data_IF_030125002820
#
_entry.id   IF_030125002820
#
_cell.length_a   1.000
_cell.length_b   1.000
_cell.length_c   1.000
_cell.angle_alpha   90.00
_cell.angle_beta   90.00
_cell.angle_gamma   90.00
#
_symmetry.space_group_name_H-M   'P 1'
#
loop_
_entity.id
_entity.type
_entity.pdbx_description
1 polymer ?
#
# COMPACT_ATOMS: atom_id res chain seq x y z
N UNK A 1 -21.02 4.29 -14.74
CA UNK A 1 -19.64 3.31 -13.69
C UNK A 1 -20.00 2.81 -12.89
N UNK A 2 -18.89 1.67 -13.50
CA UNK A 2 -18.93 -0.05 -12.63
C UNK A 2 -18.87 0.29 -11.30
N UNK A 3 -18.73 -0.22 -10.19
CA UNK A 3 -18.63 -0.13 -8.52
C UNK A 3 -16.70 -0.26 -8.96
N UNK A 4 -16.23 -1.49 -9.71
CA UNK A 4 -14.67 -1.48 -9.92
C UNK A 4 -14.30 -0.07 -10.33
N UNK A 5 -15.02 0.89 -11.12
CA UNK A 5 -14.12 2.00 -11.13
C UNK A 5 -14.65 2.78 -10.17
N UNK A 6 -15.09 3.04 -9.47
CA UNK A 6 -15.32 3.81 -8.26
C UNK A 6 -14.08 3.53 -7.59
N UNK A 7 -14.25 2.39 -6.74
CA UNK A 7 -13.16 1.61 -6.02
C UNK A 7 -12.06 1.79 -6.45
N UNK A 8 -11.11 1.86 -8.05
CA UNK A 8 -10.60 2.42 -8.59
C UNK A 8 -9.87 3.75 -8.18
N UNK A 9 -11.15 4.91 -8.78
CA UNK A 9 -11.18 6.08 -8.54
C UNK A 9 -10.84 6.53 -6.86
N UNK A 10 -11.85 6.11 -6.12
CA UNK A 10 -11.32 6.07 -4.10
C UNK A 10 -9.81 5.65 -4.18
N UNK A 11 -9.45 4.78 -4.48
CA UNK A 11 -7.94 4.12 -4.43
C UNK A 11 -7.18 4.93 -4.63
N UNK A 12 -7.00 5.54 -5.97
CA UNK A 12 -5.97 6.34 -6.94
C UNK A 12 -6.39 7.60 -6.23
N UNK A 13 -7.36 8.37 -5.70
CA UNK A 13 -7.42 9.45 -5.14
C UNK A 13 -7.02 9.96 -3.90
N UNK A 14 -7.23 8.75 -3.34
CA UNK A 14 -6.28 8.04 -1.58
C UNK A 14 -4.99 8.12 -2.22
N UNK A 15 -4.27 7.39 -3.03
CA UNK A 15 -2.55 7.21 -3.33
C UNK A 15 -2.52 8.49 -3.55
N UNK A 16 -2.71 9.58 -4.10
CA UNK A 16 -2.49 10.96 -4.82
C UNK A 16 -2.06 11.67 -3.45
N UNK A 17 -3.34 11.93 -2.74
CA UNK A 17 -3.37 12.50 -1.51
C UNK A 17 -2.17 12.20 -0.49
N UNK A 18 -1.75 10.88 -0.52
CA UNK A 18 -0.74 10.04 0.33
C UNK A 18 0.76 10.64 -0.18
N UNK A 19 0.71 10.57 -1.60
CA UNK A 19 1.86 10.76 -2.17
C UNK A 19 2.45 12.35 -1.68
N UNK A 20 1.73 13.54 -1.88
CA UNK A 20 1.57 14.96 -1.73
C UNK A 20 2.46 15.68 -0.73
N UNK A 21 2.92 15.10 0.61
CA UNK A 21 2.92 15.95 1.46
C UNK A 21 4.22 15.59 2.81
N UNK A 22 5.25 14.93 1.88
CA UNK A 22 6.25 14.45 2.67
C UNK A 22 7.90 14.43 2.09
N UNK A 23 8.12 15.73 2.79
CA UNK A 23 9.83 15.95 2.61
C UNK A 23 10.13 16.62 3.84
N UNK A 24 11.12 16.30 4.51
CA UNK A 24 11.60 16.86 6.34
C UNK A 24 10.69 16.58 7.11
N UNK A 25 10.44 15.31 7.73
CA UNK A 25 9.45 14.95 8.60
C UNK A 25 10.05 13.27 8.82
N UNK A 26 10.36 13.51 10.31
CA UNK A 26 10.99 12.02 11.18
C UNK A 26 10.13 11.17 11.14
N UNK A 27 10.44 9.91 11.44
CA UNK A 27 9.24 8.84 11.29
C UNK A 27 7.97 8.88 11.87
N UNK A 28 8.27 9.51 13.10
CA UNK A 28 6.38 9.87 14.27
C UNK A 28 5.86 10.76 13.35
N UNK A 29 6.36 11.66 12.78
CA UNK A 29 5.52 12.37 12.11
C UNK A 29 4.96 11.87 10.90
N UNK A 30 6.02 11.24 10.21
CA UNK A 30 5.13 10.60 8.88
C UNK A 30 3.52 9.36 9.66
N UNK A 31 4.13 8.69 10.82
CA UNK A 31 3.06 8.06 11.32
C UNK A 31 1.73 8.59 11.92
N UNK A 32 2.26 10.03 12.03
CA UNK A 32 0.76 10.58 12.86
C UNK A 32 0.02 11.20 11.35
N UNK A 33 0.99 10.96 10.25
CA UNK A 33 -0.01 11.73 8.72
C UNK A 33 -0.33 10.78 8.92
N UNK A 34 -0.11 9.09 8.91
CA UNK A 34 -0.64 8.05 8.25
C UNK A 34 -1.87 7.80 8.93
N UNK A 35 -1.72 7.83 10.13
CA UNK A 35 -3.40 7.94 10.77
C UNK A 35 -4.36 8.29 10.09
N UNK A 36 -4.10 9.82 10.46
CA UNK A 36 -5.10 10.88 9.49
C UNK A 36 -5.91 10.79 7.98
N UNK A 37 -4.66 9.73 7.49
CA UNK A 37 -5.16 9.70 6.08
C UNK A 37 -5.67 8.16 5.98
N UNK A 38 -5.49 6.87 7.14
CA UNK A 38 -5.95 5.82 7.49
C UNK A 38 -7.90 6.41 7.40
N UNK A 39 -7.59 7.11 8.91
CA UNK A 39 -8.91 7.94 8.90
C UNK A 39 -9.65 8.69 8.02
N UNK A 40 -9.17 9.51 7.18
CA UNK A 40 -9.58 9.93 5.63
C UNK A 40 -10.22 8.58 4.77
N UNK A 41 -9.59 7.78 4.14
CA UNK A 41 -9.50 6.15 4.03
C UNK A 41 -11.16 5.62 3.74
N UNK A 42 -11.02 5.83 5.66
CA UNK A 42 -12.21 4.79 6.26
C UNK A 42 -14.00 5.55 5.76
N UNK A 43 -13.56 6.47 5.88
CA UNK A 43 -14.65 7.72 5.78
C UNK A 43 -15.34 7.49 4.46
N UNK A 44 -14.01 7.92 3.64
CA UNK A 44 -14.98 7.43 2.42
C UNK A 44 -15.12 6.35 1.48
N UNK A 45 -14.54 5.12 2.08
CA UNK A 45 -14.96 3.61 2.08
C UNK A 45 -16.53 3.84 2.31
N UNK A 46 -16.68 4.09 3.74
CA UNK A 46 -18.10 4.23 4.28
C UNK A 46 -19.36 5.03 3.52
N UNK A 47 -18.67 5.89 3.21
CA UNK A 47 -19.14 7.32 2.14
C UNK A 47 -19.84 6.35 0.95
N UNK A 48 -19.35 5.95 0.36
CA UNK A 48 -19.25 4.95 -1.12
C UNK A 48 -20.03 3.64 -0.36
N UNK A 49 -20.00 2.80 0.48
CA UNK A 49 -21.16 2.02 1.01
C UNK A 49 -22.33 2.79 1.12
N UNK A 50 -22.64 3.30 1.79
CA UNK A 50 -23.58 3.98 2.13
C UNK A 50 -24.66 4.65 0.59
N UNK A 51 -24.14 5.23 -0.10
CA UNK A 51 -24.63 5.85 -1.34
C UNK A 51 -25.05 4.50 -2.23
N UNK A 52 -24.32 4.15 -2.49
CA UNK A 52 -24.61 2.67 -2.77
C UNK A 52 -25.88 1.68 -2.35
N UNK A 53 -25.85 1.63 -0.61
CA UNK A 53 -26.94 0.93 -0.15
C UNK A 53 -28.09 1.78 -0.40
N UNK A 54 -28.05 2.96 -0.78
CA UNK A 54 -29.38 4.33 -1.08
C UNK A 54 -29.78 4.00 -2.36
N UNK A 55 -28.95 2.97 -3.01
CA UNK A 55 -29.72 3.31 -4.66
C UNK A 55 -29.66 1.92 -4.69
N UNK A 56 -29.91 0.85 -4.15
CA UNK A 56 -30.17 -0.36 -3.98
C UNK A 56 -31.75 -0.13 -3.21
N UNK A 57 -31.94 0.54 -2.32
CA UNK A 57 -33.41 0.78 -2.30
C UNK A 57 -34.35 1.24 -2.97
N UNK A 58 -34.17 1.71 -4.44
CA UNK A 58 -35.03 2.61 -5.33
C UNK A 58 -35.08 1.59 -6.39
N UNK A 59 -34.36 0.94 -6.62
CA UNK A 59 -34.97 -0.35 -7.71
C UNK A 59 -34.61 -1.53 -7.27
N UNK A 60 -35.66 -2.72 -7.13
CA UNK A 60 -35.52 -3.86 -6.61
C UNK A 60 -34.42 -4.45 -7.84
N UNK A 61 -32.61 -4.51 -7.37
CA UNK A 61 -31.80 -5.26 -7.78
C UNK A 61 -31.59 -6.55 -7.05
N UNK A 62 -31.30 -7.76 -7.67
CA UNK A 62 -32.13 -8.80 -6.82
C UNK A 62 -29.69 -9.42 -6.69
N UNK A 63 -29.15 -8.41 -7.07
CA UNK A 63 -28.24 -8.01 -6.27
C UNK A 63 -27.78 -7.71 -4.73
N UNK A 64 -27.75 -8.30 -3.86
CA UNK A 64 -26.78 -7.86 -2.86
C UNK A 64 -25.53 -7.63 -3.67
N UNK A 65 -25.44 -6.21 -3.28
CA UNK A 65 -23.97 -5.91 -3.99
C UNK A 65 -22.49 -6.36 -2.80
N UNK A 66 -22.02 -7.69 -2.78
CA UNK A 66 -21.03 -7.34 -1.53
C UNK A 66 -20.01 -7.26 -2.44
N UNK A 67 -19.52 -5.67 -1.43
CA UNK A 67 -18.53 -5.08 -1.64
C UNK A 67 -17.16 -6.06 -1.01
N UNK A 68 -16.83 -6.35 -1.45
CA UNK A 68 -15.57 -7.43 -1.20
C UNK A 68 -14.45 -7.20 -1.14
N UNK A 69 -13.83 -6.91 0.58
CA UNK A 69 -12.75 -5.79 1.01
C UNK A 69 -11.44 -5.72 0.72
N UNK A 70 -11.79 -6.88 -0.40
CA UNK A 70 -9.94 -7.46 -1.16
C UNK A 70 -10.00 -5.94 -2.61
N UNK A 71 -11.29 -5.40 -2.49
CA UNK A 71 -11.37 -4.80 -3.75
C UNK A 71 -10.42 -3.28 -3.22
N UNK A 72 -10.18 -2.99 -2.07
CA UNK A 72 -9.61 -1.47 -0.94
C UNK A 72 -8.24 -2.40 -0.77
N UNK A 73 -7.16 -1.06 -0.47
CA UNK A 73 -6.09 -1.02 -0.45
C UNK A 73 -6.21 -2.00 1.00
N UNK A 74 -4.91 -2.91 0.93
CA UNK A 74 -5.04 -4.32 2.06
C UNK A 74 -3.81 -3.64 3.05
N UNK A 75 -2.73 -2.87 2.32
CA UNK A 75 -1.86 -2.57 3.48
C UNK A 75 -1.28 -1.05 2.90
N UNK A 76 -1.20 0.04 4.00
CA UNK A 76 -0.07 0.67 3.84
C UNK A 76 0.76 1.16 5.06
N UNK A 77 1.78 1.82 4.22
CA UNK A 77 3.01 2.14 5.25
C UNK A 77 3.89 3.46 5.17
N UNK A 78 4.30 4.43 6.20
CA UNK A 78 5.47 5.11 5.62
C UNK A 78 6.75 4.54 5.67
N UNK A 79 7.87 5.35 4.77
CA UNK A 79 8.91 5.12 4.79
C UNK A 79 9.51 6.45 4.98
N UNK A 80 10.90 5.98 5.96
CA UNK A 80 11.78 7.27 5.64
C UNK A 80 13.44 6.99 5.49
N UNK A 81 14.24 7.66 5.12
CA UNK A 81 15.61 7.79 4.71
C UNK A 81 15.98 9.35 5.07
N UNK A 82 17.10 9.44 5.69
CA UNK A 82 17.17 11.10 5.94
C UNK A 82 16.41 11.99 6.11
N UNK A 83 16.31 13.10 5.11
CA UNK A 83 15.67 14.07 5.47
C UNK A 83 13.79 13.60 4.82
N UNK A 84 13.94 12.62 4.01
CA UNK A 84 13.05 12.53 2.91
C UNK A 84 12.07 11.13 3.67
N UNK A 85 10.36 11.38 3.21
CA UNK A 85 9.70 10.84 3.70
C UNK A 85 8.34 10.24 2.53
N UNK A 86 8.04 9.02 3.16
CA UNK A 86 6.71 8.58 1.79
C UNK A 86 5.82 7.60 2.33
N UNK A 87 4.75 7.33 1.75
CA UNK A 87 3.67 6.26 2.11
C UNK A 87 3.51 5.61 1.03
N UNK A 88 3.79 4.09 0.73
CA UNK A 88 3.19 3.08 -0.13
C UNK A 88 2.38 2.52 0.39
N UNK A 89 1.49 2.18 -0.58
CA UNK A 89 0.31 1.18 -0.19
C UNK A 89 0.24 -0.01 -1.36
N UNK A 90 -0.66 -0.95 -0.94
CA UNK A 90 -0.36 -2.47 -1.72
C UNK A 90 -1.49 -2.05 -3.12
N UNK A 91 -1.93 -1.33 -3.21
CA UNK A 91 -2.65 -0.65 -4.69
C UNK A 91 -1.56 -0.60 -5.62
N UNK A 92 -1.96 -1.12 -6.96
CA UNK A 92 -1.09 -1.01 -8.35
C UNK A 92 0.32 -2.05 -7.89
N UNK A 93 1.35 -2.02 -9.10
CA UNK A 93 2.67 -1.97 -9.75
C UNK A 93 3.43 -0.91 -9.49
N UNK A 94 4.57 -1.01 -9.09
CA UNK A 94 5.43 -0.05 -9.53
C UNK A 94 6.17 0.02 -10.91
N UNK A 95 5.60 0.91 -12.17
CA UNK A 95 5.82 0.76 -13.44
C UNK A 95 7.66 0.64 -13.18
N UNK A 96 8.98 1.10 -12.74
CA UNK A 96 9.68 0.96 -12.78
C UNK A 96 10.72 0.60 -12.03
N UNK A 97 10.65 -0.78 -11.46
CA UNK A 97 11.48 -1.19 -10.75
C UNK A 97 12.89 -1.56 -11.05
N UNK A 98 13.54 -1.41 -11.68
CA UNK A 98 14.73 -1.19 -12.40
C UNK A 98 15.98 -0.19 -12.15
N UNK A 99 14.78 1.05 -12.12
CA UNK A 99 15.84 2.34 -11.64
C UNK A 99 16.30 1.88 -9.94
N UNK A 100 15.71 1.41 -9.18
CA UNK A 100 16.40 1.09 -7.61
C UNK A 100 16.47 -0.23 -7.67
N UNK A 101 18.01 -0.29 -8.10
CA UNK A 101 19.00 -1.40 -7.83
C UNK A 101 19.14 -2.38 -6.79
N UNK A 102 19.43 -1.72 -5.94
CA UNK A 102 19.36 -2.65 -4.63
C UNK A 102 18.27 -3.35 -3.94
N UNK A 103 17.00 -2.83 -4.05
CA UNK A 103 15.88 -3.51 -4.48
C UNK A 103 15.88 -4.36 -5.34
N UNK A 104 16.11 -3.98 -6.46
CA UNK A 104 15.61 -4.77 -7.65
C UNK A 104 16.35 -6.30 -7.55
N UNK A 105 17.62 -5.83 -7.31
CA UNK A 105 18.22 -7.28 -6.74
C UNK A 105 18.41 -8.42 -6.11
N UNK A 106 17.21 -7.70 -5.03
CA UNK A 106 16.83 -8.47 -3.93
C UNK A 106 15.56 -9.42 -4.69
N UNK A 107 14.90 -8.34 -5.06
CA UNK A 107 13.82 -8.99 -5.81
C UNK A 107 13.78 -10.28 -6.74
N UNK A 108 14.52 -10.08 -7.38
CA UNK A 108 15.18 -11.27 -8.56
C UNK A 108 15.48 -12.31 -7.61
N UNK A 109 16.05 -12.31 -6.64
CA UNK A 109 15.90 -13.47 -5.95
C UNK A 109 14.84 -14.38 -5.38
N UNK A 110 13.92 -13.90 -5.90
CA UNK A 110 13.03 -14.52 -5.24
C UNK A 110 11.79 -14.94 -6.37
N UNK A 111 12.43 -14.41 -7.59
CA UNK A 111 11.83 -15.16 -9.35
C UNK A 111 11.16 -13.81 -9.69
N UNK A 112 10.36 -13.79 -10.69
CA UNK A 112 9.83 -12.62 -11.44
C UNK A 112 9.06 -11.60 -10.76
N UNK A 113 9.39 -10.32 -11.15
CA UNK A 113 8.41 -9.56 -10.49
C UNK A 113 7.19 -8.95 -11.29
N UNK A 114 6.14 -9.08 -10.40
CA UNK A 114 4.67 -9.25 -10.94
C UNK A 114 4.39 -11.10 -11.05
N UNK A 115 5.03 -11.66 -10.42
CA UNK A 115 4.76 -13.08 -10.48
C UNK A 115 4.27 -13.65 -9.20
N UNK A 116 3.57 -14.55 -8.51
CA UNK A 116 3.10 -15.07 -7.56
C UNK A 116 4.92 -15.66 -6.63
N UNK A 117 4.95 -15.27 -6.04
CA UNK A 117 6.09 -15.85 -4.81
C UNK A 117 5.97 -16.93 -4.79
N UNK A 118 6.90 -17.86 -5.07
CA UNK A 118 7.24 -19.47 -4.77
C UNK A 118 6.88 -19.53 -3.12
N UNK A 119 6.53 -18.99 -1.77
CA UNK A 119 6.71 -19.24 -1.12
C UNK A 119 5.25 -18.18 -0.47
N UNK A 120 4.62 -19.24 0.23
CA UNK A 120 3.04 -18.98 0.48
C UNK A 120 2.97 -17.82 1.98
N UNK A 121 2.37 -16.91 2.07
CA UNK A 121 2.53 -16.08 3.44
C UNK A 121 1.82 -16.91 4.40
N UNK A 122 1.86 -16.60 5.98
CA UNK A 122 1.41 -17.10 7.09
C UNK A 122 -0.28 -17.25 6.78
N UNK A 123 -0.98 -16.98 5.96
CA UNK A 123 -2.33 -17.32 6.06
C UNK A 123 -2.37 -18.07 5.03
N UNK A 124 -1.14 -18.69 4.26
CA UNK A 124 -1.33 -19.93 3.28
C UNK A 124 -1.94 -18.90 1.92
N UNK A 125 -1.46 -18.05 1.17
CA UNK A 125 -1.73 -17.02 0.25
C UNK A 125 -0.50 -16.70 -0.06
N UNK A 126 -0.48 -16.80 -1.90
CA UNK A 126 0.63 -16.37 -2.48
C UNK A 126 0.70 -14.62 -2.45
N UNK A 127 1.58 -14.13 -2.14
CA UNK A 127 1.71 -12.83 -1.98
C UNK A 127 2.48 -12.43 -4.02
N UNK A 128 2.38 -11.33 -4.35
CA UNK A 128 3.02 -11.26 -5.71
C UNK A 128 4.43 -10.53 -5.16
N UNK A 129 5.15 -10.44 -6.04
CA UNK A 129 6.61 -10.33 -5.81
C UNK A 129 6.46 -8.77 -6.41
N UNK A 130 7.19 -7.77 -5.62
CA UNK A 130 7.07 -6.07 -6.17
C UNK A 130 6.25 -5.78 -5.38
N UNK A 131 4.55 -5.97 -5.22
CA UNK A 131 3.43 -5.33 -5.26
C UNK A 131 3.58 -4.98 -3.62
N UNK A 132 4.35 -5.17 -2.75
CA UNK A 132 3.86 -4.53 -1.45
C UNK A 132 4.35 -3.48 -1.02
N UNK A 133 3.76 -2.85 0.08
CA UNK A 133 3.68 -1.12 0.18
C UNK A 133 4.98 -1.04 0.43
N UNK A 134 5.72 -1.71 1.06
CA UNK A 134 6.99 -1.59 1.59
C UNK A 134 7.96 -0.86 0.57
N UNK A 135 7.81 -1.84 -0.65
CA UNK A 135 8.41 -1.80 -2.01
C UNK A 135 8.14 -0.30 -2.72
N UNK A 136 6.72 -0.36 -2.37
CA UNK A 136 5.93 1.10 -3.23
C UNK A 136 6.99 2.60 -2.38
N UNK A 137 7.27 2.40 -0.95
CA UNK A 137 7.59 3.63 -0.58
C UNK A 137 9.21 3.72 -0.19
N UNK A 138 9.89 2.58 -0.15
CA UNK A 138 10.84 2.53 -1.01
C UNK A 138 11.22 3.12 -2.16
N UNK A 139 11.15 2.29 -2.73
CA UNK A 139 10.70 3.14 -4.67
C UNK A 139 10.51 4.98 -4.72
N UNK A 140 9.60 5.19 -3.83
CA UNK A 140 9.31 6.27 -4.01
C UNK A 140 10.27 6.98 -3.35
N UNK A 141 10.94 6.71 -2.10
CA UNK A 141 12.31 7.44 -1.33
C UNK A 141 13.04 7.43 -2.24
N UNK A 142 13.66 6.09 -2.90
CA UNK A 142 15.00 6.18 -3.57
C UNK A 142 14.41 7.18 -5.23
N UNK A 143 13.42 7.41 -5.59
CA UNK A 143 13.24 8.56 -6.31
C UNK A 143 13.72 10.33 -6.29
N UNK A 144 13.83 10.23 -4.48
CA UNK A 144 13.72 11.78 -3.96
C UNK A 144 15.05 12.01 -3.46
N UNK A 145 15.82 10.55 -2.85
CA UNK A 145 17.11 10.24 -2.49
C UNK A 145 17.69 9.03 -2.55
N UNK A 146 18.82 9.08 -3.24
CA UNK A 146 19.12 8.11 -4.06
C UNK A 146 19.72 6.92 -2.55
N UNK A 147 19.14 6.10 -2.38
CA UNK A 147 19.41 4.91 -1.51
C UNK A 147 20.38 4.00 -1.78
N UNK A 148 21.49 3.67 -1.11
CA UNK A 148 22.40 2.86 -1.18
C UNK A 148 22.55 1.76 -0.60
N UNK A 149 21.60 2.08 1.02
CA UNK A 149 21.92 0.48 1.89
C UNK A 149 20.52 0.90 1.89
N UNK A 150 19.84 -0.87 1.68
CA UNK A 150 18.30 -0.73 1.96
C UNK A 150 17.89 -0.94 3.64
N UNK A 151 18.57 -1.60 4.40
CA UNK A 151 19.00 -0.93 6.08
C UNK A 151 19.03 0.23 6.06
N UNK A 152 18.84 1.45 5.50
CA UNK A 152 18.82 2.82 5.97
C UNK A 152 17.51 3.49 6.14
N UNK A 153 16.88 2.22 5.45
CA UNK A 153 15.08 2.68 5.12
C UNK A 153 14.51 2.32 6.74
N UNK A 154 14.15 3.28 7.43
CA UNK A 154 13.19 3.55 8.37
C UNK A 154 11.71 3.14 8.13
N UNK A 155 10.94 2.07 8.54
CA UNK A 155 9.67 1.87 8.44
C UNK A 155 8.39 2.57 9.48
N UNK A 156 7.30 3.02 9.16
CA UNK A 156 6.71 3.15 10.17
C UNK A 156 5.59 1.30 10.11
N UNK A 157 5.23 1.65 11.23
CA UNK A 157 4.01 0.60 11.20
C UNK A 157 3.23 0.47 9.75
N UNK A 158 3.02 -1.14 9.31
CA UNK A 158 1.87 -1.59 8.39
C UNK A 158 0.85 -1.35 8.83
N UNK A 159 -0.16 -0.77 8.38
CA UNK A 159 -1.58 -0.91 8.78
C UNK A 159 -2.49 -1.53 7.49
N UNK A 160 -3.73 -2.05 7.90
CA UNK A 160 -4.90 -2.48 6.78
C UNK A 160 -5.69 -1.24 7.43
N UNK A 161 -5.68 -0.31 6.13
CA UNK A 161 -6.73 1.05 6.32
C UNK A 161 -8.05 0.77 6.45
N UNK A 162 -8.72 -0.29 6.27
CA UNK A 162 -10.04 -0.79 6.48
C UNK A 162 -10.27 -0.95 7.31
N UNK A 163 -9.52 -1.32 8.56
CA UNK A 163 -9.61 -2.13 9.81
C UNK A 163 -8.71 -1.65 11.13
N UNK A 164 -7.78 -0.64 10.83
CA UNK A 164 -7.00 0.18 11.06
C UNK A 164 -5.99 -0.94 12.17
N UNK A 165 -5.87 -2.30 11.51
CA UNK A 165 -4.61 -3.28 12.37
C UNK A 165 -3.55 -3.11 12.14
N UNK A 166 -2.65 -3.02 12.81
CA UNK A 166 -1.09 -3.23 12.47
C UNK A 166 -1.28 -4.72 11.78
N UNK A 167 -0.27 -4.48 10.95
CA UNK A 167 0.20 -6.12 9.95
C UNK A 167 1.63 -6.17 9.73
N UNK A 168 1.88 -7.34 10.18
CA UNK A 168 3.07 -7.89 10.46
C UNK A 168 3.53 -7.93 8.90
N UNK A 169 4.74 -7.14 8.49
CA UNK A 169 5.71 -7.24 7.05
C UNK A 169 5.70 -9.00 7.03
N UNK A 170 5.61 -9.04 5.56
CA UNK A 170 5.49 -10.26 5.15
C UNK A 170 7.08 -10.84 4.61
N UNK A 171 7.13 -12.09 4.75
CA UNK A 171 8.27 -12.93 4.44
C UNK A 171 9.27 -11.87 3.14
N UNK A 172 8.22 -11.85 1.67
CA UNK A 172 8.86 -11.36 0.92
C UNK A 172 10.08 -9.66 1.42
N UNK A 173 9.33 -9.04 2.07
CA UNK A 173 9.76 -7.26 2.61
C UNK A 173 10.60 -7.90 3.49
N UNK A 174 10.05 -8.86 4.54
CA UNK A 174 11.74 -9.00 5.75
C UNK A 174 12.58 -9.63 4.94
N UNK A 175 12.94 -10.21 3.85
CA UNK A 175 13.66 -11.07 2.80
C UNK A 175 14.81 -9.25 2.24
N UNK A 176 13.83 -8.95 1.81
CA UNK A 176 14.43 -7.58 0.76
C UNK A 176 15.06 -6.40 2.01
N UNK A 177 14.13 -6.08 3.13
CA UNK A 177 14.58 -5.38 3.74
C UNK A 177 15.36 -5.62 5.13
N UNK A 178 15.41 -6.67 5.69
CA UNK A 178 14.99 -6.58 7.63
C UNK A 178 14.04 -7.01 8.23
N UNK A 179 14.23 -7.36 9.38
CA UNK A 179 13.39 -6.79 10.39
C UNK A 179 13.52 -5.34 10.68
N UNK A 180 13.73 -4.67 10.04
CA UNK A 180 13.96 -2.83 10.29
C UNK A 180 12.17 -2.53 10.10
#
# INVERSE_FOLDING_TARGET
MNISEVITAVNSYTVKKMSSNLVNKNITDIEGILKKLILFYIREMESTYKNHSQFSRRKKLPYKLYLEHYHYIACIIGARFEKHGTIGTSQGFVDNYKTFGAVNSKLKLLGNVGARSPKKNKNGRFNIIGKCAEIKAAYQLNSKSKISQLKDIEFTNAYRPRTSQIIERCSTCKFVFGNV
#
